data_IF_265555732644
#
_entry.id   IF_265555732644
#
_cell.length_a   1.000
_cell.length_b   1.000
_cell.length_c   1.000
_cell.angle_alpha   90.00
_cell.angle_beta   90.00
_cell.angle_gamma   90.00
#
_symmetry.space_group_name_H-M   'P 1'
#
loop_
_entity.id
_entity.type
_entity.pdbx_description
1 polymer ?
#
# COMPACT_ATOMS: atom_id res chain seq x y z
N UNK A 1 -28.72 42.54 15.96
CA UNK A 1 -27.71 42.68 15.40
C UNK A 1 -26.24 41.77 15.64
N UNK A 2 -26.43 40.36 14.92
CA UNK A 2 -24.87 39.41 15.10
C UNK A 2 -24.34 40.07 14.36
N UNK A 3 -22.96 40.51 15.42
CA UNK A 3 -21.62 41.02 15.13
C UNK A 3 -20.91 40.34 14.25
N UNK A 4 -20.83 40.81 12.57
CA UNK A 4 -19.95 40.49 11.61
C UNK A 4 -18.37 40.19 12.25
N UNK A 5 -18.18 40.27 12.84
CA UNK A 5 -16.80 39.62 13.33
C UNK A 5 -17.19 38.14 13.72
N UNK A 6 -18.00 37.56 14.57
CA UNK A 6 -17.76 36.48 14.83
C UNK A 6 -18.25 35.20 13.89
N UNK A 7 -18.65 35.74 12.50
CA UNK A 7 -18.84 34.89 11.30
C UNK A 7 -17.91 34.97 10.82
N UNK A 8 -16.59 35.25 11.16
CA UNK A 8 -15.20 35.76 9.91
C UNK A 8 -14.23 34.54 10.78
N UNK A 9 -14.42 34.55 11.98
CA UNK A 9 -13.93 33.66 13.02
C UNK A 9 -14.24 31.85 12.89
N UNK A 10 -15.44 31.77 12.14
CA UNK A 10 -16.19 30.32 11.74
C UNK A 10 -15.48 29.39 10.95
N UNK A 11 -15.08 30.62 9.73
CA UNK A 11 -14.48 30.18 8.09
C UNK A 11 -12.74 30.09 8.40
N UNK A 12 -12.13 30.02 9.40
CA UNK A 12 -10.80 29.60 9.68
C UNK A 12 -10.46 28.83 10.52
N UNK A 13 -10.98 27.57 10.51
CA UNK A 13 -10.94 26.31 11.66
C UNK A 13 -11.13 24.88 11.04
N UNK A 14 -11.15 25.04 9.52
CA UNK A 14 -10.65 23.03 9.29
C UNK A 14 -9.62 23.18 8.82
N UNK A 15 -8.64 22.99 9.87
CA UNK A 15 -7.06 22.51 9.51
C UNK A 15 -7.03 20.61 9.56
N UNK A 16 -7.39 20.51 7.96
CA UNK A 16 -7.83 19.32 7.74
C UNK A 16 -6.34 18.90 8.22
N UNK A 17 -6.20 17.31 8.49
CA UNK A 17 -4.69 17.01 8.20
C UNK A 17 -4.57 17.02 7.03
N UNK A 18 -3.39 17.78 6.34
CA UNK A 18 -3.19 17.36 4.72
C UNK A 18 -2.62 16.38 4.58
N UNK A 19 -3.29 15.57 4.23
CA UNK A 19 -2.47 13.95 3.80
C UNK A 19 -1.80 14.26 2.35
N UNK A 20 -1.80 15.63 2.04
CA UNK A 20 -1.30 15.58 0.88
C UNK A 20 0.34 15.09 0.32
N UNK A 21 1.25 14.69 1.22
CA UNK A 21 2.44 14.43 1.82
C UNK A 21 2.29 13.20 1.26
N UNK A 22 1.40 11.82 1.90
CA UNK A 22 1.15 10.56 1.42
C UNK A 22 0.80 10.48 0.05
N UNK A 23 -0.02 11.37 -0.70
CA UNK A 23 -0.60 11.11 -1.52
C UNK A 23 0.30 10.75 -2.90
N UNK A 24 1.70 10.93 -3.55
CA UNK A 24 2.07 10.77 -4.47
C UNK A 24 2.61 9.23 -3.88
N UNK A 25 3.71 9.25 -2.82
CA UNK A 25 4.31 7.60 -2.66
C UNK A 25 3.38 6.69 -2.35
N UNK A 26 1.79 7.12 -2.11
CA UNK A 26 0.89 6.16 -1.94
C UNK A 26 0.67 5.72 -3.15
N UNK A 27 0.09 6.33 -3.88
CA UNK A 27 -0.53 6.48 -5.39
C UNK A 27 0.62 5.61 -5.81
N UNK A 28 1.75 5.81 -6.46
CA UNK A 28 2.85 5.54 -6.65
C UNK A 28 3.10 4.05 -6.22
N UNK A 29 2.95 3.71 -4.98
CA UNK A 29 2.90 2.01 -4.14
C UNK A 29 1.71 1.54 -4.67
N UNK A 30 0.44 1.57 -4.65
CA UNK A 30 -0.37 1.02 -4.71
C UNK A 30 -0.70 0.61 -6.36
N UNK A 31 -0.03 1.96 -7.35
CA UNK A 31 -0.02 1.07 -8.39
C UNK A 31 0.77 -0.13 -8.96
N UNK A 32 2.19 0.08 -7.94
CA UNK A 32 3.29 -0.88 -7.89
C UNK A 32 2.72 -2.26 -7.83
N UNK A 33 2.07 -2.29 -6.46
CA UNK A 33 1.32 -3.24 -5.74
C UNK A 33 0.36 -4.14 -6.78
N UNK A 34 -0.48 -3.16 -7.88
CA UNK A 34 -1.28 -3.41 -8.79
C UNK A 34 -1.18 -4.06 -10.08
N UNK A 35 0.30 -3.75 -9.80
CA UNK A 35 1.09 -4.52 -11.34
C UNK A 35 2.26 -6.12 -10.99
N UNK A 36 2.32 -5.96 -9.65
CA UNK A 36 2.55 -7.42 -8.96
C UNK A 36 1.11 -8.07 -9.06
N UNK A 37 0.42 -7.88 -9.00
CA UNK A 37 -1.33 -8.52 -9.10
C UNK A 37 -0.93 -9.26 -10.27
N UNK A 38 -0.98 -8.06 -11.42
CA UNK A 38 -1.19 -8.33 -12.89
C UNK A 38 -0.25 -9.58 -13.23
N UNK A 39 1.34 -9.40 -13.16
CA UNK A 39 1.85 -9.85 -13.60
C UNK A 39 2.06 -11.08 -12.73
N UNK A 40 1.40 -11.70 -11.43
CA UNK A 40 0.78 -12.97 -11.09
C UNK A 40 0.37 -13.77 -12.05
N UNK A 41 -1.37 -13.06 -12.44
CA UNK A 41 -2.20 -13.46 -13.17
C UNK A 41 -1.40 -13.84 -14.58
N UNK A 42 -1.15 -13.12 -15.17
CA UNK A 42 -0.12 -13.30 -16.25
C UNK A 42 0.55 -14.06 -16.09
N UNK A 43 1.75 -14.61 -15.25
CA UNK A 43 2.31 -15.82 -14.89
C UNK A 43 1.70 -17.15 -15.30
N UNK A 44 0.27 -16.80 -14.38
CA UNK A 44 -0.62 -18.14 -14.56
C UNK A 44 -1.22 -18.30 -16.11
N UNK A 45 -0.86 -17.75 -16.94
CA UNK A 45 -1.44 -17.60 -18.11
C UNK A 45 0.29 -18.37 -19.97
N UNK A 46 1.07 -18.90 -18.62
CA UNK A 46 2.15 -18.87 -19.79
C UNK A 46 2.60 -20.20 -19.39
N UNK A 47 3.08 -20.84 -19.97
CA UNK A 47 3.88 -22.08 -19.43
C UNK A 47 5.11 -21.67 -18.65
N UNK A 48 5.09 -22.38 -17.71
CA UNK A 48 4.88 -24.00 -17.31
C UNK A 48 3.17 -23.77 -16.31
N UNK A 49 2.72 -22.86 -16.03
CA UNK A 49 1.85 -22.12 -15.49
C UNK A 49 0.49 -23.01 -16.03
N UNK A 50 -0.14 -22.75 -17.66
CA UNK A 50 -1.41 -22.73 -18.22
C UNK A 50 -2.01 -23.43 -17.53
N UNK A 51 -2.15 -25.06 -17.14
CA UNK A 51 -2.90 -25.95 -16.91
C UNK A 51 -3.65 -25.72 -15.27
N UNK A 52 -2.51 -25.70 -14.40
CA UNK A 52 -2.47 -25.47 -12.95
C UNK A 52 -1.89 -23.83 -12.34
N UNK A 53 -3.08 -23.67 -11.29
CA UNK A 53 -2.68 -22.06 -10.86
C UNK A 53 -4.08 -21.39 -11.69
N UNK A 54 -5.34 -21.93 -11.07
CA UNK A 54 -6.46 -21.00 -10.92
C UNK A 54 -6.22 -20.41 -9.30
N UNK A 55 -6.18 -20.63 -8.61
CA UNK A 55 -6.39 -20.16 -7.36
C UNK A 55 -5.25 -19.00 -7.22
N UNK A 56 -3.99 -19.43 -8.13
CA UNK A 56 -3.16 -18.47 -7.68
C UNK A 56 -3.30 -17.20 -8.72
N UNK A 57 -3.94 -17.21 -10.02
CA UNK A 57 -4.58 -16.54 -10.74
C UNK A 57 -5.68 -15.32 -10.18
N UNK A 58 -6.15 -16.05 -9.22
CA UNK A 58 -7.50 -15.31 -8.79
C UNK A 58 -6.57 -14.87 -7.56
N UNK A 59 -5.78 -15.33 -6.71
CA UNK A 59 -4.85 -14.30 -5.29
C UNK A 59 -4.09 -13.18 -6.36
N UNK A 60 -3.41 -13.31 -7.66
CA UNK A 60 -3.05 -12.08 -8.38
C UNK A 60 -4.01 -11.17 -9.09
N UNK A 61 -5.68 -11.55 -9.13
CA UNK A 61 -6.76 -10.81 -9.26
C UNK A 61 -6.92 -9.82 -8.23
N UNK A 62 -6.76 -10.33 -7.09
CA UNK A 62 -7.47 -9.89 -5.75
C UNK A 62 -5.73 -8.89 -5.13
N UNK A 63 -4.87 -9.43 -4.96
CA UNK A 63 -3.79 -7.82 -4.91
C UNK A 63 -3.49 -7.34 -6.46
N UNK A 64 -4.03 -7.69 -7.22
CA UNK A 64 -4.17 -6.12 -8.49
C UNK A 64 -5.42 -5.20 -7.82
N UNK A 65 -6.54 -5.86 -7.61
CA UNK A 65 -7.71 -5.04 -7.21
C UNK A 65 -7.15 -4.18 -5.41
N UNK A 66 -6.48 -4.92 -4.56
CA UNK A 66 -5.98 -4.04 -3.87
C UNK A 66 -4.88 -3.00 -3.56
N UNK A 67 -4.12 -3.48 -4.72
CA UNK A 67 -2.78 -2.00 -4.74
C UNK A 67 -3.67 -1.19 -6.14
N UNK A 68 -4.70 -1.49 -6.55
CA UNK A 68 -5.92 -0.34 -7.46
C UNK A 68 -6.46 1.19 -6.13
N UNK A 69 -7.15 -0.07 -5.31
CA UNK A 69 -7.49 0.82 -4.15
C UNK A 69 -6.91 1.63 -3.20
N UNK A 70 -5.53 0.56 -3.01
CA UNK A 70 -4.15 1.76 -2.41
C UNK A 70 -3.95 2.93 -3.63
N UNK A 71 -3.91 2.95 -4.45
CA UNK A 71 -3.63 3.95 -5.57
C UNK A 71 -4.58 5.55 -5.44
N UNK A 72 -6.03 5.09 -5.31
CA UNK A 72 -6.97 5.47 -5.31
C UNK A 72 -6.82 6.40 -3.92
N UNK A 73 -6.56 5.61 -2.55
CA UNK A 73 -6.55 6.38 -1.56
C UNK A 73 -5.44 7.05 -1.46
N UNK A 74 -4.38 6.89 -1.90
CA UNK A 74 -3.54 8.01 -2.53
C UNK A 74 -4.12 9.18 -3.04
N UNK A 75 -4.80 8.65 -4.45
CA UNK A 75 -5.34 9.99 -5.07
C UNK A 75 -6.24 11.12 -4.13
N UNK A 76 -7.36 10.55 -3.34
CA UNK A 76 -8.07 10.82 -2.46
C UNK A 76 -7.46 11.41 -1.61
N UNK A 77 -6.37 11.49 -0.70
CA UNK A 77 -5.49 12.20 -0.34
C UNK A 77 -5.02 13.72 -0.47
N UNK A 78 -5.12 13.78 -1.60
CA UNK A 78 -5.18 15.53 -2.14
C UNK A 78 -6.30 16.00 -1.54
N UNK A 79 -7.37 15.50 -1.41
CA UNK A 79 -9.07 16.39 -1.33
C UNK A 79 -8.81 16.41 0.14
N UNK A 80 -9.07 17.69 0.56
CA UNK A 80 -9.56 18.15 2.07
C UNK A 80 -10.24 17.54 1.69
N UNK A 81 -11.62 16.80 1.46
CA UNK A 81 -13.09 16.42 1.66
C UNK A 81 -13.07 15.12 1.73
N UNK A 82 -11.92 14.26 1.11
CA UNK A 82 -11.44 13.24 0.44
C UNK A 82 -11.21 11.86 1.52
N UNK A 83 -11.34 12.20 2.69
CA UNK A 83 -10.15 11.53 3.95
C UNK A 83 -11.05 10.07 4.14
N UNK A 84 -12.53 10.53 4.00
CA UNK A 84 -13.46 9.55 4.02
C UNK A 84 -13.35 8.41 3.04
N UNK A 85 -13.35 8.96 1.71
CA UNK A 85 -12.95 8.10 0.89
C UNK A 85 -11.95 7.24 0.73
N UNK A 86 -10.64 8.20 1.40
CA UNK A 86 -9.20 7.26 1.08
C UNK A 86 -9.38 6.30 2.21
N UNK A 87 -10.35 6.44 3.72
CA UNK A 87 -10.12 5.74 4.52
C UNK A 87 -10.75 4.45 3.91
N UNK A 88 -11.94 4.59 3.36
CA UNK A 88 -12.72 3.72 2.73
C UNK A 88 -12.13 2.69 1.95
N UNK A 89 -11.27 3.21 0.69
CA UNK A 89 -10.13 2.94 -0.06
C UNK A 89 -9.53 1.88 0.32
N UNK A 90 -8.66 2.71 1.70
CA UNK A 90 -7.76 1.55 2.18
C UNK A 90 -8.64 0.17 2.99
N UNK A 91 -9.85 0.72 3.23
CA UNK A 91 -10.45 -0.42 3.83
C UNK A 91 -10.85 -2.02 2.71
N UNK A 92 -10.83 -1.27 1.45
CA UNK A 92 -11.44 -1.93 0.51
C UNK A 92 -10.13 -2.63 0.02
N UNK A 93 -8.87 -2.19 -0.20
CA UNK A 93 -7.66 -2.88 -0.26
C UNK A 93 -7.58 -3.65 0.95
N UNK A 94 -7.48 -3.79 2.25
CA UNK A 94 -7.39 -4.80 3.01
C UNK A 94 -8.75 -6.18 2.96
N UNK A 95 -9.59 -5.70 2.77
CA UNK A 95 -10.02 -7.13 2.02
C UNK A 95 -10.00 -7.65 0.67
N UNK A 96 -9.14 -6.98 -0.29
CA UNK A 96 -8.35 -7.53 -1.10
C UNK A 96 -7.50 -8.03 -0.65
N UNK A 97 -6.47 -7.83 0.10
CA UNK A 97 -5.11 -8.39 0.55
C UNK A 97 -5.77 -9.33 1.16
N UNK A 98 -6.73 -9.54 2.28
CA UNK A 98 -7.14 -10.62 2.97
C UNK A 98 -7.51 -11.96 2.10
N UNK A 99 -8.45 -11.47 0.98
CA UNK A 99 -9.21 -12.67 0.25
C UNK A 99 -7.43 -12.91 -0.79
N UNK A 100 -6.75 -12.42 -0.71
CA UNK A 100 -5.26 -12.30 -1.75
C UNK A 100 -4.65 -13.92 -0.74
N UNK A 101 -4.54 -13.18 0.72
CA UNK A 101 -4.11 -14.16 1.63
C UNK A 101 -4.63 -15.67 1.60
N UNK A 102 -6.01 -15.74 1.83
CA UNK A 102 -6.92 -16.98 1.69
C UNK A 102 -6.33 -18.12 0.85
N UNK A 103 -6.68 -17.45 -1.02
CA UNK A 103 -6.56 -17.67 -1.81
C UNK A 103 -4.97 -18.24 -1.98
N UNK A 104 -3.40 -17.45 -1.80
CA UNK A 104 -2.46 -17.88 -1.42
C UNK A 104 -2.55 -19.15 -1.11
N UNK A 105 -3.19 -19.06 0.73
CA UNK A 105 -2.91 -20.56 1.30
C UNK A 105 -3.48 -21.57 0.41
N UNK A 106 -5.41 -21.45 -0.14
CA UNK A 106 -5.66 -22.74 -0.67
C UNK A 106 -4.72 -22.92 -2.13
N UNK A 107 -4.20 -22.12 -2.46
CA UNK A 107 -3.13 -22.85 -3.45
C UNK A 107 -1.56 -23.42 -3.28
N UNK A 108 -1.09 -22.90 -2.02
CA UNK A 108 0.25 -23.76 -1.37
C UNK A 108 -0.48 -24.96 -0.75
N UNK A 109 -1.60 -25.04 -0.55
CA UNK A 109 -2.16 -26.32 0.31
C UNK A 109 -3.01 -27.33 -0.97
N UNK A 110 -3.59 -26.75 -2.01
CA UNK A 110 -4.21 -27.79 -2.96
C UNK A 110 -3.57 -27.72 -4.11
N UNK A 111 -2.64 -26.80 -5.16
CA UNK A 111 -2.62 -26.73 -6.18
C UNK A 111 -1.00 -26.71 -6.25
N UNK A 112 -0.38 -26.41 -5.62
CA UNK A 112 1.68 -25.98 -5.23
C UNK A 112 2.15 -27.08 -5.97
N UNK A 113 1.51 -28.58 -5.60
CA UNK A 113 2.13 -29.90 -5.77
C UNK A 113 2.30 -30.02 -7.89
N UNK A 114 1.53 -29.21 -8.36
CA UNK A 114 1.25 -29.23 -9.79
C UNK A 114 2.03 -28.24 -10.77
N UNK A 115 3.18 -27.37 -10.26
CA UNK A 115 2.77 -26.07 -10.61
C UNK A 115 4.64 -25.75 -9.64
N UNK A 116 5.52 -25.55 -11.09
CA UNK A 116 6.86 -25.52 -10.21
C UNK A 116 6.84 -24.11 -9.63
N UNK A 117 7.00 -24.29 -8.38
CA UNK A 117 6.82 -22.93 -7.41
C UNK A 117 7.09 -23.83 -6.08
N UNK A 118 7.68 -23.27 -5.05
CA UNK A 118 7.76 -23.66 -3.69
C UNK A 118 7.85 -22.39 -2.83
N UNK A 119 6.37 -21.56 -2.85
CA UNK A 119 5.79 -20.93 -1.83
C UNK A 119 6.17 -21.59 -0.02
N UNK A 120 6.61 -20.38 0.62
CA UNK A 120 6.63 -20.82 1.63
C UNK A 120 5.03 -20.40 2.44
N UNK A 121 4.92 -21.39 3.44
CA UNK A 121 3.49 -20.93 4.25
C UNK A 121 3.27 -19.58 4.75
N UNK A 122 4.52 -19.08 5.35
CA UNK A 122 4.49 -17.53 5.39
C UNK A 122 3.99 -16.56 4.89
N UNK A 123 3.95 -17.08 3.42
CA UNK A 123 3.66 -16.28 2.57
C UNK A 123 2.18 -15.50 2.50
N UNK A 124 0.97 -16.17 2.88
CA UNK A 124 -0.05 -15.71 3.55
C UNK A 124 0.16 -14.83 4.62
N UNK A 125 0.24 -15.48 5.14
CA UNK A 125 0.68 -14.29 6.73
C UNK A 125 0.91 -13.25 6.53
N UNK A 126 1.97 -13.01 5.20
CA UNK A 126 2.63 -11.69 5.04
C UNK A 126 1.70 -10.68 4.54
N UNK A 127 0.68 -11.37 3.59
CA UNK A 127 -0.51 -10.59 3.26
C UNK A 127 -1.52 -10.53 4.12
N UNK A 128 -2.08 -11.41 4.97
CA UNK A 128 -2.83 -10.92 5.97
C UNK A 128 -2.37 -10.05 6.64
N UNK A 129 -1.30 -9.97 7.38
CA UNK A 129 -0.62 -8.84 7.74
C UNK A 129 -0.46 -7.29 7.09
N UNK A 130 -0.21 -7.53 5.91
CA UNK A 130 -0.06 -6.15 4.85
C UNK A 130 -1.84 -5.79 4.81
N UNK A 131 -2.73 -6.70 4.95
CA UNK A 131 -4.19 -6.41 4.84
C UNK A 131 -4.51 -5.71 6.42
N UNK A 132 -4.06 -6.06 7.58
CA UNK A 132 -4.47 -5.24 8.44
C UNK A 132 -3.62 -3.95 9.01
N UNK A 133 -2.63 -4.17 8.57
CA UNK A 133 -1.81 -2.75 8.20
C UNK A 133 -2.52 -1.83 7.66
N UNK A 134 -3.19 -2.13 6.42
CA UNK A 134 -4.02 -1.23 5.28
C UNK A 134 -5.67 -1.04 5.61
N UNK A 135 -5.99 -1.95 6.60
CA UNK A 135 -7.48 -1.32 7.69
C UNK A 135 -6.85 -0.56 8.51
N UNK A 136 -6.07 -0.30 9.78
CA UNK A 136 -5.72 0.03 10.47
C UNK A 136 -5.37 1.57 9.88
N UNK A 137 -4.78 2.02 8.99
CA UNK A 137 -4.24 2.61 8.03
C UNK A 137 -5.60 3.81 7.49
N UNK A 138 -6.62 2.87 7.01
CA UNK A 138 -7.77 3.30 6.69
C UNK A 138 -8.83 3.67 7.53
N UNK A 139 -8.92 3.35 8.57
CA UNK A 139 -9.53 3.28 10.00
C UNK A 139 -8.94 4.87 10.92
N UNK A 140 -7.89 5.12 11.02
CA UNK A 140 -6.98 6.33 11.23
C UNK A 140 -7.38 7.53 10.02
N UNK A 141 -7.55 7.51 8.99
CA UNK A 141 -7.79 8.62 7.84
C UNK A 141 -9.54 8.43 7.48
N UNK A 142 -10.47 7.61 7.90
CA UNK A 142 -11.19 7.89 8.07
C UNK A 142 -11.63 9.12 9.51
N UNK A 143 -11.38 8.18 10.60
CA UNK A 143 -11.16 9.21 12.33
C UNK A 143 -10.63 10.44 11.97
N UNK A 144 -10.20 10.91 10.69
CA UNK A 144 -9.98 12.99 10.40
C UNK A 144 -10.72 12.99 9.79
N UNK A 145 -11.67 12.26 9.10
CA UNK A 145 -12.51 12.77 8.09
C UNK A 145 -13.72 13.49 8.96
N UNK A 146 -14.00 13.39 10.22
CA UNK A 146 -15.06 13.52 11.01
C UNK A 146 -14.96 14.62 12.40
N UNK A 147 -12.97 14.67 12.50
CA UNK A 147 -12.87 15.60 13.63
C UNK A 147 -11.65 16.19 13.02
N UNK A 148 -11.78 17.52 12.80
CA UNK A 148 -10.99 18.84 12.63
C UNK A 148 -9.85 18.66 13.84
N UNK A 149 -9.23 18.03 13.99
CA UNK A 149 -8.60 18.09 15.41
C UNK A 149 -7.61 19.02 15.39
N UNK A 150 -7.33 20.07 16.21
CA UNK A 150 -5.80 20.97 16.18
C UNK A 150 -5.07 20.36 17.39
N UNK A 151 -3.80 20.22 17.37
CA UNK A 151 -2.30 20.48 18.06
C UNK A 151 -2.57 18.91 18.80
N UNK A 152 -2.17 18.12 19.51
CA UNK A 152 -1.46 17.22 20.08
C UNK A 152 -2.39 15.49 19.03
N UNK A 153 -3.94 15.91 19.30
CA UNK A 153 -4.39 14.90 18.29
C UNK A 153 -3.71 14.38 17.04
N UNK A 154 -3.90 15.62 16.49
CA UNK A 154 -2.94 15.53 15.25
C UNK A 154 -1.70 14.88 14.84
N UNK A 155 -1.00 15.21 15.64
CA UNK A 155 0.59 14.68 15.58
C UNK A 155 0.49 12.98 16.60
N UNK A 156 -0.50 12.69 16.83
CA UNK A 156 -0.80 11.52 17.31
C UNK A 156 -1.37 10.40 16.18
N UNK A 157 -1.80 11.03 15.64
CA UNK A 157 -3.24 10.60 14.74
C UNK A 157 -2.06 10.37 13.09
N UNK A 158 -0.91 11.26 12.49
CA UNK A 158 -0.09 11.58 11.76
C UNK A 158 1.39 10.07 12.34
N UNK A 159 1.43 9.99 13.47
CA UNK A 159 2.38 9.16 14.04
C UNK A 159 1.51 7.67 14.19
N UNK A 160 0.23 7.16 14.22
CA UNK A 160 -0.25 6.11 13.82
C UNK A 160 -0.79 5.89 12.47
N UNK A 161 -1.18 6.78 11.72
CA UNK A 161 -1.07 6.47 10.36
C UNK A 161 0.48 6.32 9.67
N UNK A 162 1.81 6.84 9.96
CA UNK A 162 3.03 7.09 9.59
C UNK A 162 3.05 5.60 10.06
N UNK A 163 3.21 4.79 11.18
CA UNK A 163 2.99 3.56 11.73
C UNK A 163 2.47 2.29 11.22
N UNK A 164 1.27 2.59 10.57
CA UNK A 164 0.30 1.07 9.85
C UNK A 164 1.42 1.77 8.18
N UNK A 165 1.34 2.88 7.73
CA UNK A 165 1.86 2.80 6.37
C UNK A 165 3.44 2.05 6.58
N UNK A 166 3.88 2.05 7.60
CA UNK A 166 5.36 1.44 7.84
C UNK A 166 5.48 -0.48 7.72
N UNK A 167 4.10 -0.49 8.62
CA UNK A 167 3.51 -1.59 8.56
C UNK A 167 3.45 -2.47 7.13
N UNK A 168 2.42 -1.76 6.70
CA UNK A 168 2.36 -2.30 5.14
C UNK A 168 3.51 -2.65 4.50
N UNK A 169 4.35 -1.70 4.83
CA UNK A 169 5.76 -1.56 3.66
C UNK A 169 6.52 -2.91 4.07
N UNK A 170 6.77 -3.32 5.80
CA UNK A 170 7.58 -4.25 6.32
C UNK A 170 6.43 -5.74 5.88
N UNK A 171 5.37 -5.62 5.55
CA UNK A 171 4.99 -6.66 5.45
C UNK A 171 5.29 -7.12 3.54
N UNK A 172 5.01 -5.97 2.53
CA UNK A 172 5.79 -6.08 1.32
C UNK A 172 7.26 -6.59 1.25
N UNK A 173 7.80 -5.93 1.89
CA UNK A 173 9.28 -6.87 2.05
C UNK A 173 9.74 -8.18 2.49
N UNK A 174 8.45 -8.36 2.94
CA UNK A 174 8.95 -9.86 3.72
C UNK A 174 8.06 -10.97 2.64
N UNK A 175 7.30 -10.31 1.74
CA UNK A 175 6.25 -10.72 0.89
C UNK A 175 7.66 -11.06 -0.51
N UNK A 176 8.09 -9.76 -0.85
CA UNK A 176 8.95 -9.68 -1.62
C UNK A 176 10.69 -10.71 -1.34
N UNK A 177 11.06 -11.12 -0.07
CA UNK A 177 12.09 -11.59 0.50
C UNK A 177 11.78 -13.29 0.20
N UNK A 178 10.50 -13.34 0.21
CA UNK A 178 10.07 -14.85 0.24
C UNK A 178 10.07 -14.84 -0.97
N UNK A 179 9.72 -14.56 -1.87
CA UNK A 179 9.27 -14.45 -3.69
C UNK A 179 10.96 -14.29 -4.16
N UNK A 180 11.75 -13.81 -3.74
CA UNK A 180 12.82 -13.48 -4.47
C UNK A 180 13.75 -14.49 -4.30
N UNK A 181 13.78 -15.48 -3.15
CA UNK A 181 14.04 -16.46 -3.03
C UNK A 181 14.19 -17.74 -3.70
N UNK A 182 12.89 -17.78 -4.40
CA UNK A 182 12.39 -18.60 -5.34
C UNK A 182 13.31 -19.11 -6.83
N UNK A 183 13.90 -19.81 -7.10
CA UNK A 183 13.99 -19.73 -8.50
C UNK A 183 13.32 -20.17 -9.56
N UNK A 184 12.85 -19.20 -9.64
CA UNK A 184 11.85 -19.45 -10.68
C UNK A 184 12.26 -18.59 -12.13
N UNK A 185 12.63 -19.21 -12.88
CA UNK A 185 12.99 -19.16 -14.22
C UNK A 185 11.85 -18.35 -15.41
N UNK A 186 11.37 -17.38 -14.90
CA UNK A 186 10.35 -16.69 -15.97
C UNK A 186 10.29 -15.08 -15.52
N UNK A 187 10.57 -14.45 -16.44
CA UNK A 187 10.52 -12.90 -16.67
C UNK A 187 9.61 -11.82 -16.00
N UNK A 188 8.07 -12.99 -16.23
CA UNK A 188 7.31 -12.23 -15.21
C UNK A 188 7.36 -12.57 -13.27
N UNK A 189 7.83 -13.21 -12.94
CA UNK A 189 8.41 -13.81 -11.83
C UNK A 189 9.22 -12.57 -11.44
N UNK A 190 10.22 -11.81 -11.91
CA UNK A 190 11.49 -11.54 -11.63
C UNK A 190 10.51 -9.83 -11.60
N UNK A 191 9.81 -9.72 -12.32
CA UNK A 191 9.28 -8.21 -12.62
C UNK A 191 8.01 -8.13 -11.47
N UNK A 192 7.23 -9.12 -11.14
CA UNK A 192 6.86 -9.19 -9.82
C UNK A 192 7.45 -8.90 -8.63
N UNK A 193 8.30 -9.68 -7.91
CA UNK A 193 9.35 -9.42 -7.09
C UNK A 193 9.41 -8.17 -7.06
N UNK A 194 10.46 -7.53 -8.31
CA UNK A 194 10.80 -5.97 -7.99
C UNK A 194 9.45 -4.54 -7.95
N UNK A 195 8.48 -5.27 -8.57
CA UNK A 195 7.33 -4.10 -8.01
C UNK A 195 7.12 -4.29 -6.23
N UNK A 196 6.98 -5.72 -5.65
CA UNK A 196 6.72 -5.75 -4.70
C UNK A 196 7.72 -4.71 -3.36
N UNK A 197 9.15 -5.04 -3.64
CA UNK A 197 10.26 -3.56 -3.28
C UNK A 197 10.05 -2.69 -3.32
N UNK A 198 9.66 -2.34 -4.79
CA UNK A 198 9.72 -0.71 -5.20
C UNK A 198 8.14 -0.20 -4.11
N UNK A 199 7.36 -0.91 -4.32
CA UNK A 199 5.60 -0.70 -3.95
C UNK A 199 6.10 -0.63 -2.15
N UNK A 200 6.72 -1.17 -1.54
CA UNK A 200 6.73 -1.18 -0.16
C UNK A 200 7.74 0.31 0.15
N UNK A 201 8.90 0.21 -0.48
CA UNK A 201 9.62 1.31 -0.79
C UNK A 201 8.83 2.93 -0.77
N UNK A 202 7.54 2.36 -1.05
CA UNK A 202 6.40 4.00 -1.54
C UNK A 202 5.90 4.25 -0.08
N UNK A 203 5.68 2.60 0.21
CA UNK A 203 4.62 3.17 1.92
C UNK A 203 5.57 3.54 2.78
N UNK A 204 6.84 2.82 2.86
CA UNK A 204 7.85 3.34 4.01
C UNK A 204 7.77 5.17 3.59
N UNK A 205 8.21 5.44 2.17
CA UNK A 205 8.66 7.04 2.19
C UNK A 205 7.16 7.44 2.22
N UNK A 206 5.87 7.08 2.01
CA UNK A 206 4.48 8.07 2.94
C UNK A 206 4.58 7.72 4.23
N UNK A 207 5.11 7.10 4.64
CA UNK A 207 4.98 6.80 6.21
C UNK A 207 6.17 7.84 6.63
N UNK A 208 6.78 8.20 6.26
CA UNK A 208 8.38 8.90 6.50
C UNK A 208 7.65 10.52 6.59
N UNK A 209 6.45 10.79 5.22
CA UNK A 209 6.47 12.19 4.71
C UNK A 209 5.12 12.48 5.74
N UNK A 210 4.33 11.51 6.13
CA UNK A 210 3.17 12.11 6.95
C UNK A 210 3.60 11.95 8.69
N UNK A 211 4.87 11.61 8.54
CA UNK A 211 5.39 11.89 9.96
C UNK A 211 6.35 13.09 10.16
N UNK A 212 6.58 13.53 9.04
CA UNK A 212 7.24 14.75 8.83
C UNK A 212 9.11 14.27 8.85
N UNK A 213 9.31 13.43 8.34
CA UNK A 213 10.61 12.32 8.49
C UNK A 213 10.78 12.78 7.12
N UNK A 214 11.93 13.95 7.10
CA UNK A 214 12.94 14.21 5.78
C UNK A 214 13.50 13.21 5.40
N UNK A 215 13.78 12.96 4.39
CA UNK A 215 14.83 11.69 3.66
C UNK A 215 15.94 12.84 3.82
N UNK A 216 16.97 11.84 4.22
CA UNK A 216 18.12 12.47 4.99
C UNK A 216 18.84 13.25 3.52
N UNK A 217 19.30 14.47 3.20
CA UNK A 217 19.79 15.38 2.31
C UNK A 217 20.62 14.31 1.87
N UNK A 218 21.32 14.11 0.45
CA UNK A 218 21.94 13.17 -0.28
C UNK A 218 23.53 13.88 0.23
N UNK A 219 24.13 13.35 1.19
CA UNK A 219 25.69 13.94 1.91
C UNK A 219 26.76 13.62 0.58
N UNK A 220 26.74 14.29 -0.46
CA UNK A 220 27.45 13.69 -1.48
C UNK A 220 27.65 15.00 -2.32
N UNK A 221 28.80 15.42 -3.30
CA UNK A 221 29.64 16.42 -3.86
C UNK A 221 28.42 15.79 -5.07
N UNK A 222 27.58 14.57 -5.36
CA UNK A 222 27.04 14.80 -6.34
C UNK A 222 26.15 15.28 -7.33
N UNK A 223 25.12 16.21 -5.88
CA UNK A 223 24.37 17.24 -6.53
C UNK A 223 25.08 18.70 -7.54
N UNK A 224 26.53 18.64 -7.65
CA UNK A 224 26.58 19.57 -8.16
C UNK A 224 26.96 18.74 -9.53
N UNK A 225 26.71 17.88 -10.28
CA UNK A 225 26.80 17.56 -11.75
C UNK A 225 25.42 16.98 -12.29
N UNK A 226 24.74 18.42 -12.38
CA UNK A 226 23.35 18.19 -13.08
C UNK A 226 23.40 16.65 -14.07
N UNK A 227 23.30 15.58 -14.15
CA UNK A 227 23.13 14.16 -14.94
C UNK A 227 22.33 14.81 -16.04
N UNK A 228 23.07 13.94 -17.17
CA UNK A 228 22.58 13.96 -18.74
C UNK A 228 21.13 14.41 -19.09
#
# INVERSE_FOLDING_TARGET
>A
MLNRLTLFYLVHAVSSLVLKPVAIPMMEGGSLLAKSGEALVKLTTEPPFECYGGTLSAAGASLRNAGDCLSQAGANTRNKFAAEMAGDECRESAVCLEECSEKMAAFITDEMEYVPLNLPNSLPEFLADASKNAEMAGRVMFSQGMKGGKGKQEDVDREALGKFLEGLSVSLKNVHAVLEAQEVACGGWSVMCGHFEKAADKFLLSSNEIRGIAPAKPTGRSFMKGGP
#
